data_IF_871097243284
#
_entry.id   IF_871097243284
#
_cell.length_a   1.000
_cell.length_b   1.000
_cell.length_c   1.000
_cell.angle_alpha   90.00
_cell.angle_beta   90.00
_cell.angle_gamma   90.00
#
_symmetry.space_group_name_H-M   'P 1'
#
loop_
_entity.id
_entity.type
_entity.pdbx_description
1 polymer ?
#
# COMPACT_ATOMS: atom_id res chain seq x y z
N UNK A 1 28.75 -47.07 -46.23
CA UNK A 1 27.64 -47.74 -45.91
C UNK A 1 27.70 -47.52 -44.55
N UNK A 2 27.15 -46.81 -43.86
CA UNK A 2 27.72 -46.09 -42.07
C UNK A 2 25.98 -46.60 -41.79
N UNK A 3 25.94 -47.82 -40.73
CA UNK A 3 24.63 -47.93 -40.63
C UNK A 3 24.66 -47.64 -39.06
N UNK A 4 24.11 -46.35 -38.78
CA UNK A 4 24.00 -45.74 -37.38
C UNK A 4 23.22 -46.67 -36.51
N UNK A 5 23.63 -47.55 -35.33
CA UNK A 5 22.50 -48.43 -34.98
C UNK A 5 21.74 -47.43 -33.43
N UNK A 6 20.73 -48.37 -33.08
CA UNK A 6 19.18 -47.38 -32.39
C UNK A 6 19.91 -47.22 -31.08
N UNK A 7 20.49 -45.79 -31.05
CA UNK A 7 20.85 -45.22 -29.81
C UNK A 7 20.51 -43.69 -29.65
N UNK A 8 19.40 -43.32 -29.99
CA UNK A 8 18.43 -41.72 -29.94
C UNK A 8 17.92 -41.90 -28.94
N UNK A 9 18.23 -42.06 -27.48
CA UNK A 9 18.13 -41.79 -26.19
C UNK A 9 17.79 -40.08 -26.35
N UNK A 10 16.11 -39.51 -26.10
CA UNK A 10 16.39 -38.69 -26.16
C UNK A 10 15.67 -38.41 -24.78
N UNK A 11 16.55 -37.86 -23.96
CA UNK A 11 15.91 -37.64 -22.49
C UNK A 11 14.87 -37.44 -22.20
N UNK A 12 14.27 -37.13 -21.11
CA UNK A 12 12.52 -36.83 -20.80
C UNK A 12 12.41 -35.39 -21.32
N UNK A 13 12.04 -34.57 -22.63
CA UNK A 13 11.56 -33.33 -22.57
C UNK A 13 10.34 -32.89 -21.43
N UNK A 14 10.82 -32.10 -21.19
CA UNK A 14 9.65 -31.33 -20.36
C UNK A 14 8.86 -30.90 -20.97
N UNK A 15 7.50 -31.01 -20.89
CA UNK A 15 6.69 -30.34 -21.44
C UNK A 15 6.37 -29.52 -20.33
N UNK A 16 6.47 -28.30 -21.27
CA UNK A 16 5.88 -26.56 -20.81
C UNK A 16 4.52 -26.43 -21.01
N UNK A 17 3.53 -27.14 -20.33
CA UNK A 17 2.43 -26.66 -20.19
C UNK A 17 1.97 -25.08 -20.45
N UNK A 18 0.90 -24.42 -21.38
CA UNK A 18 0.65 -23.35 -21.89
C UNK A 18 0.11 -22.64 -20.68
N UNK A 19 1.14 -21.62 -20.25
CA UNK A 19 0.72 -20.44 -19.43
C UNK A 19 0.36 -21.04 -18.17
N UNK A 20 1.06 -21.01 -17.43
CA UNK A 20 1.20 -20.97 -16.01
C UNK A 20 1.65 -19.52 -15.88
N UNK A 21 0.94 -18.90 -14.86
CA UNK A 21 1.15 -17.54 -14.65
C UNK A 21 2.27 -16.79 -14.24
N UNK A 22 3.10 -16.70 -15.64
CA UNK A 22 4.54 -16.03 -15.03
C UNK A 22 3.77 -14.57 -14.55
N UNK A 23 4.22 -13.76 -13.20
CA UNK A 23 4.68 -12.54 -13.23
C UNK A 23 5.61 -12.49 -13.79
N UNK A 24 4.93 -11.14 -14.56
CA UNK A 24 5.80 -10.49 -15.48
C UNK A 24 6.82 -9.86 -14.37
N UNK A 25 8.18 -9.58 -14.73
CA UNK A 25 9.35 -8.98 -13.90
C UNK A 25 8.57 -7.50 -14.24
N UNK A 26 8.96 -6.48 -13.43
CA UNK A 26 7.98 -5.68 -13.96
C UNK A 26 9.39 -4.77 -14.57
N UNK A 27 8.66 -4.28 -15.69
CA UNK A 27 9.60 -3.56 -16.76
C UNK A 27 10.24 -2.58 -16.44
N UNK A 28 11.84 -2.32 -16.66
CA UNK A 28 12.24 -1.28 -15.79
C UNK A 28 11.79 0.10 -16.35
N UNK A 29 11.07 1.09 -15.10
CA UNK A 29 10.92 2.10 -15.55
C UNK A 29 11.96 2.98 -15.89
N UNK A 30 12.00 3.37 -16.95
CA UNK A 30 13.13 4.73 -16.89
C UNK A 30 12.91 5.80 -16.61
N UNK A 31 12.14 6.45 -15.99
CA UNK A 31 11.06 7.29 -15.58
C UNK A 31 11.99 8.06 -14.55
N UNK A 32 12.89 9.36 -15.03
CA UNK A 32 13.60 10.34 -13.73
C UNK A 32 12.96 10.10 -12.65
N UNK A 33 13.38 10.08 -11.08
CA UNK A 33 12.71 9.67 -10.29
C UNK A 33 12.67 11.17 -9.60
N UNK A 34 11.03 11.75 -9.84
CA UNK A 34 10.62 13.11 -8.75
C UNK A 34 11.31 12.93 -7.53
N UNK A 35 11.86 14.24 -7.46
CA UNK A 35 12.32 14.89 -6.13
C UNK A 35 11.36 15.58 -5.16
N UNK A 36 11.18 15.19 -4.45
CA UNK A 36 10.20 16.17 -2.93
C UNK A 36 11.49 16.92 -2.61
N UNK A 37 11.24 18.01 -2.57
CA UNK A 37 11.64 19.37 -1.51
C UNK A 37 10.79 20.06 -0.44
N UNK A 38 11.23 19.82 0.46
CA UNK A 38 10.43 20.56 1.78
C UNK A 38 11.44 21.91 1.88
N UNK A 39 10.52 22.85 2.71
CA UNK A 39 11.30 23.74 3.13
C UNK A 39 11.55 23.68 4.81
N UNK A 40 12.57 24.42 5.26
CA UNK A 40 12.86 24.55 6.22
C UNK A 40 11.86 25.03 7.53
N UNK A 41 11.10 25.75 6.82
CA UNK A 41 9.86 26.35 7.77
C UNK A 41 8.87 24.94 7.84
N UNK A 42 8.70 24.27 6.68
CA UNK A 42 7.83 23.37 6.78
C UNK A 42 8.16 22.18 7.86
N UNK A 43 9.74 22.13 7.63
CA UNK A 43 10.08 21.05 8.81
C UNK A 43 10.17 21.53 10.10
N UNK A 44 10.37 22.80 10.34
CA UNK A 44 9.88 23.55 11.47
C UNK A 44 8.57 23.06 12.10
N UNK A 45 8.23 23.43 11.34
CA UNK A 45 6.17 22.93 11.74
C UNK A 45 6.02 21.67 12.08
N UNK A 46 6.59 20.72 11.15
CA UNK A 46 6.25 19.56 11.50
C UNK A 46 6.74 18.69 12.87
N UNK A 47 7.90 19.68 13.31
CA UNK A 47 8.44 19.09 14.56
C UNK A 47 8.00 19.69 15.51
N UNK A 48 6.97 20.49 15.28
CA UNK A 48 6.58 21.51 16.19
C UNK A 48 5.06 20.65 16.07
N UNK A 49 5.00 20.08 15.54
CA UNK A 49 2.78 19.58 15.68
C UNK A 49 3.84 17.78 16.06
N UNK A 50 4.68 17.37 15.86
CA UNK A 50 4.53 16.02 16.35
C UNK A 50 5.16 15.96 17.80
N UNK A 51 4.97 17.53 18.63
CA UNK A 51 5.24 17.00 20.35
C UNK A 51 3.70 16.69 20.55
N UNK A 52 2.63 16.35 19.96
CA UNK A 52 1.52 16.02 20.52
C UNK A 52 1.78 14.39 20.91
N UNK A 53 1.66 13.68 21.73
CA UNK A 53 2.07 12.50 22.39
C UNK A 53 1.05 11.61 21.79
N UNK A 54 1.54 10.45 21.51
CA UNK A 54 0.36 9.08 20.97
C UNK A 54 -0.32 8.86 22.45
N UNK A 55 -1.59 9.08 22.33
CA UNK A 55 -2.97 9.01 23.46
C UNK A 55 -3.37 7.13 23.11
N UNK A 56 -2.91 6.60 23.34
CA UNK A 56 -3.66 5.07 23.61
C UNK A 56 -4.94 4.49 23.91
N UNK A 57 -4.94 5.47 25.32
CA UNK A 57 -5.94 5.52 25.80
C UNK A 57 -7.45 5.88 25.58
N UNK A 58 -7.03 7.16 24.38
CA UNK A 58 -8.37 7.54 24.08
C UNK A 58 -8.29 6.85 22.55
N UNK A 59 -7.38 6.21 21.80
CA UNK A 59 -7.82 5.23 20.87
C UNK A 59 -8.33 4.28 21.50
N UNK A 60 -8.14 3.30 22.08
CA UNK A 60 -8.55 2.41 23.04
C UNK A 60 -10.51 2.57 23.57
N UNK A 61 -10.50 3.43 24.21
CA UNK A 61 -11.68 4.16 24.28
C UNK A 61 -12.76 4.27 23.29
N UNK A 62 -12.08 4.81 22.00
CA UNK A 62 -13.05 5.15 20.59
C UNK A 62 -13.08 3.56 20.25
N UNK A 63 -12.37 3.20 20.31
CA UNK A 63 -11.98 1.67 19.58
C UNK A 63 -13.50 0.95 20.51
N UNK A 64 -13.49 0.91 21.25
CA UNK A 64 -14.68 0.29 22.23
C UNK A 64 -16.05 0.89 21.73
N UNK A 65 -15.90 2.59 21.68
CA UNK A 65 -17.16 3.09 21.25
C UNK A 65 -17.62 2.76 19.95
N UNK A 66 -17.09 2.32 19.02
CA UNK A 66 -17.35 2.00 18.05
C UNK A 66 -17.58 0.37 17.50
N UNK A 67 -16.54 -0.21 18.48
CA UNK A 67 -17.31 -1.78 18.26
C UNK A 67 -18.80 -1.98 18.75
N UNK A 68 -19.30 -1.12 20.00
CA UNK A 68 -20.42 -1.08 20.68
C UNK A 68 -21.95 -0.09 19.47
N UNK A 69 -21.18 0.46 18.74
CA UNK A 69 -21.94 1.35 17.63
C UNK A 69 -22.66 2.21 18.71
N UNK A 70 -21.82 2.72 19.66
CA UNK A 70 -22.13 3.87 20.01
C UNK A 70 -21.69 5.26 19.93
N UNK A 71 -20.47 5.06 19.35
CA UNK A 71 -19.45 6.68 18.58
C UNK A 71 -20.41 7.38 18.01
N UNK A 72 -20.94 6.84 16.96
CA UNK A 72 -21.59 7.65 15.75
C UNK A 72 -22.93 8.12 16.84
N UNK A 73 -23.04 9.68 16.90
CA UNK A 73 -24.18 10.59 17.15
C UNK A 73 -24.65 11.71 16.51
N UNK A 74 -25.98 12.04 16.27
CA UNK A 74 -26.13 13.17 15.37
C UNK A 74 -25.69 14.49 15.64
N UNK A 75 -25.62 14.87 16.50
CA UNK A 75 -24.42 15.77 17.26
C UNK A 75 -23.03 15.82 16.70
N UNK A 76 -22.46 14.24 16.49
CA UNK A 76 -20.94 14.46 15.75
C UNK A 76 -21.18 14.43 14.81
N UNK A 77 -22.21 13.76 13.73
CA UNK A 77 -22.31 13.69 12.42
C UNK A 77 -22.46 14.92 12.15
N UNK A 78 -23.11 16.11 12.69
CA UNK A 78 -23.15 17.66 12.08
C UNK A 78 -21.96 18.08 11.89
N UNK A 79 -21.48 18.12 13.20
CA UNK A 79 -20.05 18.71 13.87
C UNK A 79 -19.05 18.16 12.34
N UNK A 80 -18.73 17.02 12.70
CA UNK A 80 -18.18 16.06 11.40
C UNK A 80 -18.09 16.76 9.88
N UNK A 81 -19.00 17.01 9.72
CA UNK A 81 -19.77 17.55 8.16
C UNK A 81 -19.48 19.43 8.13
N UNK A 82 -19.68 19.95 9.02
CA UNK A 82 -19.44 21.46 9.45
C UNK A 82 -17.85 21.31 9.06
N UNK A 83 -16.74 20.54 9.86
CA UNK A 83 -15.37 20.93 9.44
C UNK A 83 -15.12 20.20 8.08
N UNK A 84 -15.89 19.24 7.76
CA UNK A 84 -15.33 19.11 6.53
C UNK A 84 -15.65 20.08 5.76
N UNK A 85 -16.80 20.38 5.38
CA UNK A 85 -16.93 21.62 4.66
C UNK A 85 -15.86 22.83 4.91
N UNK A 86 -15.35 23.40 5.92
CA UNK A 86 -14.43 24.51 6.48
C UNK A 86 -13.56 24.14 5.81
N UNK A 87 -13.06 22.54 5.73
CA UNK A 87 -11.57 21.86 5.35
C UNK A 87 -11.43 22.38 3.84
N UNK A 88 -12.38 21.69 3.30
CA UNK A 88 -12.58 21.97 1.47
C UNK A 88 -12.73 23.24 0.64
N UNK A 89 -13.35 24.13 1.63
CA UNK A 89 -14.37 25.29 0.99
C UNK A 89 -12.82 26.55 1.11
#
# INVERSE_FOLDING_TARGET
>A
MQIYGPSHLHGPQSLQGPHWNRTAAPAPTNRPADQVNISAAAEAALQASETETFRPDLVARIRSQIAAGAYETPDKIAVAVERLLDEIG
#
